data_IF_736223186186
#
_entry.id   IF_736223186186
#
_cell.length_a   1.000
_cell.length_b   1.000
_cell.length_c   1.000
_cell.angle_alpha   90.00
_cell.angle_beta   90.00
_cell.angle_gamma   90.00
#
_symmetry.space_group_name_H-M   'P 1'
#
loop_
_entity.id
_entity.type
_entity.pdbx_description
1 polymer ?
#
# COMPACT_ATOMS: atom_id res chain seq x y z
N UNK A 1 -11.64 -6.37 -13.33
CA UNK A 1 -11.08 -7.36 -11.82
C UNK A 1 -9.48 -6.73 -12.32
N UNK A 2 -8.78 -5.73 -11.83
CA UNK A 2 -7.50 -5.26 -11.79
C UNK A 2 -6.92 -6.21 -10.32
N UNK A 3 -5.88 -6.81 -10.31
CA UNK A 3 -4.86 -7.41 -9.84
C UNK A 3 -3.85 -6.93 -9.13
N UNK A 4 -3.51 -6.18 -7.90
CA UNK A 4 -2.75 -5.80 -7.26
C UNK A 4 -1.38 -6.84 -7.22
N UNK A 5 -0.21 -6.81 -8.09
CA UNK A 5 0.29 -7.38 -8.03
C UNK A 5 1.89 -7.93 -6.71
N UNK A 6 1.68 -6.70 -6.08
CA UNK A 6 1.87 -6.90 -4.36
C UNK A 6 1.19 -7.81 -3.05
N UNK A 7 -0.04 -7.41 -3.90
CA UNK A 7 -0.78 -7.82 -2.80
C UNK A 7 -1.09 -9.48 -2.58
N UNK A 8 -0.73 -10.30 -4.30
CA UNK A 8 -0.83 -11.26 -5.01
C UNK A 8 0.44 -11.85 -4.83
N UNK A 9 1.58 -11.32 -4.42
CA UNK A 9 2.71 -12.33 -4.24
C UNK A 9 3.32 -11.93 -5.71
N UNK A 10 3.33 -11.25 -6.73
CA UNK A 10 3.18 -11.63 -8.21
C UNK A 10 4.26 -10.98 -8.39
N UNK A 11 4.73 -9.90 -7.20
CA UNK A 11 6.41 -9.24 -7.61
C UNK A 11 6.64 -8.86 -6.20
N UNK A 12 7.99 -8.52 -6.14
CA UNK A 12 8.43 -7.97 -4.77
C UNK A 12 8.93 -6.07 -5.17
N UNK A 13 8.19 -5.39 -4.26
CA UNK A 13 9.36 -3.97 -4.41
C UNK A 13 10.31 -3.96 -3.62
N UNK A 14 11.14 -3.03 -3.84
CA UNK A 14 12.22 -2.79 -3.40
C UNK A 14 12.94 -1.28 -3.40
N UNK A 15 12.49 -0.59 -1.95
CA UNK A 15 12.34 0.54 -2.21
C UNK A 15 13.75 0.94 -0.93
N UNK A 16 14.68 1.80 -1.00
CA UNK A 16 15.65 2.38 -0.26
C UNK A 16 14.83 3.84 0.84
N UNK A 17 14.62 3.54 2.15
CA UNK A 17 14.41 4.79 2.84
C UNK A 17 15.16 6.04 2.69
N UNK A 18 14.74 6.54 2.63
CA UNK A 18 14.85 8.61 2.20
C UNK A 18 15.18 9.20 2.99
N UNK A 19 15.35 8.62 4.71
CA UNK A 19 16.12 8.72 5.60
C UNK A 19 17.31 7.66 5.98
N UNK A 20 17.44 7.34 5.79
CA UNK A 20 18.73 5.95 6.13
C UNK A 20 19.31 5.15 5.44
N UNK A 21 18.15 5.05 3.96
CA UNK A 21 18.93 4.51 2.97
C UNK A 21 18.76 2.63 3.06
N UNK A 22 18.22 2.04 4.51
CA UNK A 22 18.28 0.67 4.54
C UNK A 22 16.43 0.76 3.47
N UNK A 23 16.98 -0.97 3.30
CA UNK A 23 15.49 -1.23 2.14
C UNK A 23 14.27 -1.14 3.02
N UNK A 24 13.16 -1.01 2.54
CA UNK A 24 12.18 -0.94 3.59
C UNK A 24 11.34 -2.19 2.84
N UNK A 25 10.15 -2.15 3.56
CA UNK A 25 9.13 -3.68 3.47
C UNK A 25 7.70 -2.66 3.33
N UNK A 26 7.26 -3.67 2.58
CA UNK A 26 5.77 -3.66 2.20
C UNK A 26 5.12 -4.34 3.36
N UNK A 27 4.23 -3.67 4.03
CA UNK A 27 3.30 -4.07 4.82
C UNK A 27 1.90 -4.44 4.32
N UNK A 28 1.71 -4.00 3.27
CA UNK A 28 0.32 -4.36 2.32
C UNK A 28 -0.38 -3.33 2.78
N UNK A 29 -1.40 -3.02 2.43
CA UNK A 29 -2.50 -2.18 1.86
C UNK A 29 -2.43 -1.07 3.45
N UNK A 30 -2.49 0.12 2.54
CA UNK A 30 -2.42 1.26 3.85
C UNK A 30 -3.50 1.26 4.32
N UNK A 31 -4.81 1.17 3.62
CA UNK A 31 -6.06 0.79 3.90
C UNK A 31 -6.43 -0.18 5.00
N UNK A 32 -5.50 -1.16 4.97
CA UNK A 32 -5.84 -2.36 6.15
C UNK A 32 -5.38 -1.92 7.73
N UNK A 33 -4.86 -0.70 7.17
CA UNK A 33 -4.73 0.41 8.98
C UNK A 33 -5.60 1.28 9.28
N UNK A 34 -6.87 1.71 8.54
CA UNK A 34 -7.38 2.43 9.03
C UNK A 34 -8.54 2.45 10.07
N UNK A 35 -8.85 1.12 10.45
CA UNK A 35 -9.86 0.98 11.04
C UNK A 35 -9.30 -1.01 11.49
N UNK A 36 -10.39 -1.31 12.63
CA UNK A 36 -9.74 -2.52 13.18
C UNK A 36 -10.90 -3.39 11.80
N UNK A 37 -11.71 -3.45 11.18
CA UNK A 37 -12.48 -4.00 10.40
C UNK A 37 -12.23 -4.01 9.15
N UNK A 38 -11.32 -3.51 8.50
CA UNK A 38 -10.78 -2.37 7.35
C UNK A 38 -10.01 -3.40 6.13
N UNK A 39 -9.45 -4.52 7.09
CA UNK A 39 -8.80 -5.57 6.47
C UNK A 39 -9.86 -6.88 5.96
N UNK A 40 -11.21 -6.79 6.16
CA UNK A 40 -12.02 -7.29 5.62
C UNK A 40 -13.04 -6.77 5.25
N UNK A 41 -13.34 -5.15 5.05
CA UNK A 41 -13.97 -4.49 4.05
C UNK A 41 -13.53 -4.57 2.28
N UNK A 42 -14.72 -4.35 1.64
CA UNK A 42 -14.46 -4.88 -0.35
C UNK A 42 -13.35 -3.29 -0.52
N UNK A 43 -12.26 -3.88 -0.85
CA UNK A 43 -11.16 -2.96 -1.53
C UNK A 43 -11.71 -2.24 -2.38
N UNK A 44 -13.04 -1.94 -3.28
CA UNK A 44 -13.31 -0.78 -3.79
C UNK A 44 -14.04 -0.09 -3.04
N UNK A 45 -14.78 -0.24 -2.12
CA UNK A 45 -15.40 0.50 -1.13
C UNK A 45 -14.57 1.13 -0.32
N UNK A 46 -13.26 0.82 0.25
CA UNK A 46 -12.16 1.72 0.92
C UNK A 46 -11.88 2.52 0.15
N UNK A 47 -10.99 2.47 -1.25
CA UNK A 47 -10.52 3.15 -2.03
C UNK A 47 -11.29 4.06 -2.66
N UNK A 48 -12.82 4.56 -2.01
CA UNK A 48 -13.58 5.40 -2.06
C UNK A 48 -13.39 6.69 -1.52
N UNK A 49 -12.61 6.06 -0.28
CA UNK A 49 -12.46 7.13 0.97
C UNK A 49 -11.12 7.01 1.80
N UNK A 50 -9.63 6.47 0.62
CA UNK A 50 -8.65 5.89 0.85
C UNK A 50 -7.58 7.43 1.05
N UNK A 51 -8.40 8.76 0.93
CA UNK A 51 -7.81 9.84 0.99
C UNK A 51 -6.97 9.96 -0.55
N UNK A 52 -6.89 8.98 -1.77
CA UNK A 52 -6.13 8.62 -2.89
C UNK A 52 -7.39 8.97 -4.17
N UNK A 53 -7.46 10.27 -4.26
CA UNK A 53 -8.81 10.56 -5.11
C UNK A 53 -9.00 9.76 -6.46
N UNK A 54 -7.76 9.20 -6.80
CA UNK A 54 -7.92 8.50 -8.14
C UNK A 54 -7.52 7.23 -8.00
N UNK A 55 -7.42 6.60 -6.85
CA UNK A 55 -6.90 5.26 -6.97
C UNK A 55 -7.82 4.23 -7.32
N UNK A 56 -9.05 4.31 -7.03
CA UNK A 56 -10.04 3.10 -7.75
C UNK A 56 -10.33 3.87 -8.81
N UNK A 57 -10.54 5.05 -10.05
CA UNK A 57 -10.47 5.24 -11.31
C UNK A 57 -9.23 4.64 -12.14
N UNK A 58 -8.40 4.42 -11.33
CA UNK A 58 -6.68 4.38 -12.04
C UNK A 58 -6.82 2.99 -12.07
N UNK A 59 -6.60 2.29 -11.17
CA UNK A 59 -6.65 0.79 -10.66
C UNK A 59 -5.45 0.88 -10.08
N UNK A 60 -5.19 1.43 -8.94
CA UNK A 60 -4.27 1.99 -8.35
C UNK A 60 -3.85 0.99 -6.84
N UNK A 61 -3.29 0.60 -6.23
CA UNK A 61 -2.96 0.11 -5.19
C UNK A 61 -2.54 0.90 -3.56
N UNK A 62 -2.63 1.33 -2.92
CA UNK A 62 -2.10 1.95 -2.26
C UNK A 62 -1.10 1.19 -1.25
N UNK A 63 -0.07 0.74 -0.86
CA UNK A 63 0.57 0.55 -0.49
C UNK A 63 1.37 0.98 0.95
N UNK A 64 1.74 0.42 2.28
CA UNK A 64 2.97 0.92 3.22
C UNK A 64 3.92 0.37 3.15
N UNK A 65 4.72 1.44 3.21
CA UNK A 65 6.36 0.80 3.18
C UNK A 65 6.76 1.51 4.47
N UNK A 66 7.20 0.21 5.29
CA UNK A 66 7.92 0.88 6.57
C UNK A 66 9.11 0.55 6.61
N UNK A 67 10.19 1.46 7.14
CA UNK A 67 11.65 1.35 7.10
C UNK A 67 11.60 0.61 8.48
N UNK A 68 12.53 -0.52 8.67
CA UNK A 68 12.79 -0.90 10.16
C UNK A 68 13.99 -0.87 10.78
N UNK A 69 14.50 0.37 10.21
CA UNK A 69 15.32 1.01 10.96
C UNK A 69 15.08 2.21 11.71
N UNK A 70 14.56 2.80 11.21
CA UNK A 70 14.30 3.99 11.62
C UNK A 70 13.03 4.91 11.59
N UNK A 71 11.61 3.98 11.38
CA UNK A 71 10.24 3.71 11.21
C UNK A 71 9.70 5.12 10.64
N UNK A 72 10.54 5.16 9.64
CA UNK A 72 9.86 6.15 8.53
C UNK A 72 8.94 5.14 7.92
N UNK A 73 7.51 5.29 7.57
CA UNK A 73 6.38 5.09 6.86
C UNK A 73 6.40 6.32 5.28
N UNK A 74 5.95 5.20 4.26
CA UNK A 74 5.88 6.31 3.16
C UNK A 74 4.68 5.15 2.73
N UNK A 75 3.77 5.86 1.82
CA UNK A 75 2.73 5.25 0.78
C UNK A 75 2.98 5.39 -0.42
N UNK A 76 3.41 4.09 -1.18
CA UNK A 76 3.67 3.92 -2.85
C UNK A 76 1.85 3.48 -3.35
N UNK A 77 1.95 3.93 -4.39
CA UNK A 77 0.65 3.56 -5.43
C UNK A 77 0.92 2.87 -6.66
N UNK A 78 0.70 1.58 -6.23
CA UNK A 78 1.11 0.36 -6.78
C UNK A 78 -0.04 -0.40 -7.97
N UNK A 79 0.56 0.00 -9.61
CA UNK A 79 -0.94 -0.62 -10.60
C UNK A 79 -1.32 -2.10 -10.49
N UNK A 80 -2.77 -2.19 -10.49
CA UNK A 80 -3.16 -3.39 -10.52
C UNK A 80 -3.30 -4.29 -11.94
#
# INVERSE_FOLDING_TARGET
MALCPLCNGLRKIHAACPNCDTEMKDTGKVMDYYDEYSAYEDINTLKKVDGFPDSLKNGDCPHLLSCPSCGHDEVVLIKE
#
